data_IF_972332006029
#
_entry.id   IF_972332006029
#
_cell.length_a   1.000
_cell.length_b   1.000
_cell.length_c   1.000
_cell.angle_alpha   90.00
_cell.angle_beta   90.00
_cell.angle_gamma   90.00
#
_symmetry.space_group_name_H-M   'P 1'
#
loop_
_entity.id
_entity.type
_entity.pdbx_description
1 polymer ?
#
# COMPACT_ATOMS: atom_id res chain seq x y z
N UNK A 1 -15.86 -13.95 3.47
CA UNK A 1 -16.10 -12.75 3.44
C UNK A 1 -17.23 -12.40 2.20
N UNK A 2 -18.33 -11.62 2.70
CA UNK A 2 -19.74 -11.40 2.14
C UNK A 2 -19.16 -9.77 0.66
N UNK A 3 -18.93 -9.84 -0.06
CA UNK A 3 -19.37 -8.90 -0.98
C UNK A 3 -20.82 -8.55 -1.98
N UNK A 4 -21.02 -7.36 -1.79
CA UNK A 4 -22.16 -7.30 -2.50
C UNK A 4 -21.79 -6.60 -3.33
N UNK A 5 -22.47 -7.34 -4.73
CA UNK A 5 -21.69 -7.17 -6.14
C UNK A 5 -22.90 -6.63 -6.74
N UNK A 6 -23.14 -5.51 -6.97
CA UNK A 6 -24.07 -5.06 -8.62
C UNK A 6 -24.92 -6.17 -9.60
N UNK A 7 -26.28 -6.09 -9.29
CA UNK A 7 -27.19 -7.13 -10.29
C UNK A 7 -26.34 -7.57 -11.33
N UNK A 8 -25.97 -6.21 -12.57
CA UNK A 8 -25.21 -6.27 -13.55
C UNK A 8 -24.28 -7.04 -13.92
N UNK A 9 -23.17 -6.95 -12.96
CA UNK A 9 -22.02 -7.35 -12.99
C UNK A 9 -22.23 -8.79 -12.72
N UNK A 10 -22.78 -9.19 -11.85
CA UNK A 10 -23.16 -10.00 -11.27
C UNK A 10 -23.93 -11.34 -12.37
N UNK A 11 -24.54 -10.86 -13.26
CA UNK A 11 -25.08 -11.54 -13.84
C UNK A 11 -24.09 -12.05 -14.99
N UNK A 12 -23.00 -10.90 -15.74
CA UNK A 12 -21.99 -11.23 -16.67
C UNK A 12 -21.26 -11.95 -15.67
N UNK A 13 -20.62 -11.87 -14.50
CA UNK A 13 -20.09 -13.58 -14.16
C UNK A 13 -20.69 -14.42 -14.50
N UNK A 14 -22.06 -14.61 -13.80
CA UNK A 14 -22.47 -16.06 -14.62
C UNK A 14 -22.05 -16.51 -15.95
N UNK A 15 -21.95 -15.51 -16.83
CA UNK A 15 -21.93 -16.08 -17.97
C UNK A 15 -20.27 -16.61 -18.48
N UNK A 16 -19.74 -16.55 -17.82
CA UNK A 16 -18.37 -17.12 -18.10
C UNK A 16 -17.90 -18.02 -16.46
N UNK A 17 -18.55 -19.15 -16.21
CA UNK A 17 -18.42 -20.28 -14.89
C UNK A 17 -17.01 -20.91 -15.02
N UNK A 18 -15.75 -20.94 -16.11
CA UNK A 18 -14.69 -21.06 -16.29
C UNK A 18 -14.13 -20.31 -15.22
N UNK A 19 -14.55 -18.94 -14.76
CA UNK A 19 -13.27 -18.27 -13.78
C UNK A 19 -13.73 -18.32 -12.51
N UNK A 20 -12.76 -18.90 -11.77
CA UNK A 20 -12.78 -18.85 -10.19
C UNK A 20 -13.03 -17.40 -9.64
N UNK A 21 -14.40 -16.57 -10.10
CA UNK A 21 -14.29 -15.36 -9.27
C UNK A 21 -13.78 -14.91 -7.74
N UNK A 22 -13.65 -15.90 -7.14
CA UNK A 22 -13.46 -15.49 -5.65
C UNK A 22 -11.56 -15.54 -5.51
N UNK A 23 -11.16 -16.00 -6.58
CA UNK A 23 -9.52 -16.11 -6.23
C UNK A 23 -9.21 -14.86 -7.52
N UNK A 24 -9.74 -14.59 -8.60
CA UNK A 24 -10.04 -13.30 -9.15
C UNK A 24 -10.12 -11.78 -8.10
N UNK A 25 -11.13 -12.07 -7.52
CA UNK A 25 -11.36 -10.83 -6.42
C UNK A 25 -10.39 -10.84 -5.47
N UNK A 26 -9.80 -12.29 -4.75
CA UNK A 26 -8.43 -11.85 -3.92
C UNK A 26 -7.36 -11.49 -4.31
N UNK A 27 -7.01 -11.56 -5.62
CA UNK A 27 -5.88 -11.02 -6.62
C UNK A 27 -6.34 -9.54 -6.45
N UNK A 28 -7.09 -9.64 -6.91
CA UNK A 28 -7.56 -8.00 -7.39
C UNK A 28 -7.28 -7.24 -5.79
N UNK A 29 -7.85 -7.53 -4.87
CA UNK A 29 -7.37 -7.03 -3.80
C UNK A 29 -6.28 -6.76 -2.87
N UNK A 30 -5.58 -7.79 -3.12
CA UNK A 30 -4.29 -7.86 -2.66
C UNK A 30 -3.03 -6.83 -3.18
N UNK A 31 -3.53 -7.09 -5.07
CA UNK A 31 -2.87 -5.74 -6.10
C UNK A 31 -3.09 -4.17 -5.12
N UNK A 32 -4.73 -3.75 -5.05
CA UNK A 32 -4.59 -2.40 -4.91
C UNK A 32 -4.31 -2.81 -3.33
N UNK A 33 -3.93 -3.53 -2.33
CA UNK A 33 -3.55 -3.01 -0.76
C UNK A 33 -1.66 -2.76 -1.35
N UNK A 34 -1.33 -3.57 -1.79
CA UNK A 34 0.24 -3.68 -2.01
C UNK A 34 0.48 -1.96 -2.50
N UNK A 35 -0.40 -1.32 -3.93
CA UNK A 35 -0.17 -0.72 -4.20
C UNK A 35 -0.55 0.76 -3.17
N UNK A 36 -1.79 0.56 -2.46
CA UNK A 36 -1.79 1.56 -1.45
C UNK A 36 -0.86 1.98 -0.66
N UNK A 37 -0.17 0.21 0.26
CA UNK A 37 1.22 0.15 0.65
C UNK A 37 2.35 1.20 0.23
N UNK A 38 2.38 0.70 -0.95
CA UNK A 38 3.80 1.16 -1.24
C UNK A 38 3.30 3.16 -1.75
N UNK A 39 2.43 3.58 -1.90
CA UNK A 39 1.74 5.08 -1.94
C UNK A 39 1.81 5.74 -0.44
N UNK A 40 1.71 4.71 0.68
CA UNK A 40 1.99 5.72 2.18
C UNK A 40 3.39 5.19 1.99
N UNK A 41 4.04 4.46 1.88
CA UNK A 41 5.49 4.34 2.31
C UNK A 41 5.74 5.73 1.64
N UNK A 42 5.84 5.65 0.32
CA UNK A 42 6.54 6.96 -0.56
C UNK A 42 6.02 8.61 -0.34
N UNK A 43 4.89 8.30 0.80
CA UNK A 43 4.60 9.73 1.59
C UNK A 43 5.30 9.97 2.28
N UNK A 44 5.70 9.02 2.96
CA UNK A 44 6.37 8.65 3.98
C UNK A 44 7.86 9.06 4.35
N UNK A 45 8.22 8.68 3.02
CA UNK A 45 10.06 9.28 2.95
C UNK A 45 9.77 10.66 2.39
N UNK A 46 8.83 11.10 1.42
CA UNK A 46 8.34 12.62 1.17
C UNK A 46 8.71 13.22 2.23
N UNK A 47 7.84 13.20 3.16
CA UNK A 47 7.91 13.57 4.41
C UNK A 47 8.97 13.84 4.93
N UNK A 48 9.75 12.80 5.22
CA UNK A 48 10.78 12.31 5.96
C UNK A 48 12.01 13.37 5.55
N UNK A 49 12.15 13.34 4.33
CA UNK A 49 13.04 14.62 3.37
C UNK A 49 12.39 15.94 3.52
N UNK A 50 11.35 16.27 3.76
CA UNK A 50 10.79 17.67 3.43
C UNK A 50 11.36 18.16 4.79
N UNK A 51 11.22 17.28 6.18
CA UNK A 51 11.39 17.55 7.71
C UNK A 51 12.88 17.87 7.56
N UNK A 52 13.94 16.75 7.29
CA UNK A 52 15.17 16.78 6.77
C UNK A 52 16.00 17.83 6.26
N UNK A 53 14.93 18.22 5.45
CA UNK A 53 15.13 19.72 3.97
C UNK A 53 15.27 21.02 5.43
N UNK A 54 13.94 20.96 6.21
CA UNK A 54 13.54 21.92 7.03
C UNK A 54 14.33 21.87 8.55
N UNK A 55 15.58 20.95 8.84
CA UNK A 55 16.31 20.56 9.66
C UNK A 55 15.26 20.59 11.03
N UNK A 56 14.72 19.81 10.83
CA UNK A 56 13.48 19.54 12.00
C UNK A 56 13.85 17.85 12.38
N UNK A 57 15.17 17.58 11.87
CA UNK A 57 15.59 15.67 11.71
C UNK A 57 16.89 15.75 11.52
N UNK A 58 17.75 15.08 11.96
CA UNK A 58 18.83 14.61 11.39
C UNK A 58 19.06 12.99 11.19
N UNK A 59 20.04 12.68 10.29
CA UNK A 59 20.28 11.25 9.42
C UNK A 59 20.61 10.49 10.69
N UNK A 60 20.02 9.32 10.94
CA UNK A 60 20.47 8.13 11.91
C UNK A 60 22.34 8.30 12.38
N UNK A 61 22.67 8.04 11.25
CA UNK A 61 24.06 7.86 11.03
C UNK A 61 24.82 9.29 11.63
N UNK A 62 24.68 10.59 11.99
CA UNK A 62 24.72 11.79 12.35
C UNK A 62 24.70 11.69 14.25
N UNK A 63 23.03 11.33 14.21
CA UNK A 63 22.73 11.14 15.92
C UNK A 63 23.64 9.93 16.43
N UNK A 64 23.77 8.86 15.97
CA UNK A 64 24.65 7.80 16.11
C UNK A 64 26.14 8.36 16.72
N UNK A 65 26.79 9.35 16.11
CA UNK A 65 27.93 9.81 16.39
C UNK A 65 27.55 10.86 17.42
N UNK A 66 26.46 11.45 17.53
CA UNK A 66 26.59 12.40 18.35
C UNK A 66 25.89 11.71 20.09
N UNK A 67 25.49 10.43 20.06
CA UNK A 67 25.34 9.79 21.03
C UNK A 67 26.58 8.99 21.65
N UNK A 68 27.15 8.78 21.03
CA UNK A 68 28.67 7.76 21.18
C UNK A 68 28.62 6.74 20.72
N UNK A 69 27.40 6.28 19.82
CA UNK A 69 27.18 4.74 19.80
C UNK A 69 27.81 3.91 18.92
N UNK A 70 29.04 4.59 17.84
CA UNK A 70 30.21 4.50 16.56
C UNK A 70 31.46 3.84 17.80
#
# INVERSE_FOLDING_TARGET
>A
MTLSIPKPLHEEMKKYPEYKWSEVARKAIQEKIEAARLADDLKAIAQAKKELREGKTVPLETLAEELGLK
#
